data_IF_732171264434
#
_entry.id   IF_732171264434
#
_cell.length_a   1.000
_cell.length_b   1.000
_cell.length_c   1.000
_cell.angle_alpha   90.00
_cell.angle_beta   90.00
_cell.angle_gamma   90.00
#
_symmetry.space_group_name_H-M   'P 1'
#
loop_
_entity.id
_entity.type
_entity.pdbx_description
1 polymer ?
#
# COMPACT_ATOMS: atom_id res chain seq x y z
N UNK A 1 -8.74 22.48 3.62
CA UNK A 1 -7.69 21.66 2.89
C UNK A 1 -7.06 20.89 3.87
N UNK A 2 -7.39 19.50 4.02
CA UNK A 2 -7.40 18.28 5.00
C UNK A 2 -5.68 18.24 5.19
N UNK A 3 -5.17 18.32 6.25
CA UNK A 3 -3.43 18.69 6.72
C UNK A 3 -2.87 17.07 6.54
N UNK A 4 -3.42 16.44 5.24
CA UNK A 4 -2.80 15.05 5.18
C UNK A 4 -1.35 14.69 4.94
N UNK A 5 -0.63 14.76 5.47
CA UNK A 5 0.74 13.98 4.36
C UNK A 5 0.75 13.56 3.23
N UNK A 6 0.05 13.69 2.81
CA UNK A 6 -0.72 13.34 1.25
C UNK A 6 -0.49 14.09 0.55
N UNK A 7 -1.21 15.54 1.23
CA UNK A 7 -1.37 16.44 0.37
C UNK A 7 -0.39 17.47 0.91
N UNK A 8 0.60 17.23 2.14
CA UNK A 8 1.92 18.43 2.44
C UNK A 8 3.05 17.66 0.84
N UNK A 9 2.71 16.41 0.95
CA UNK A 9 3.78 15.87 -0.48
C UNK A 9 3.51 16.47 -1.70
N UNK A 10 2.22 16.19 -2.29
CA UNK A 10 1.92 17.06 -3.21
C UNK A 10 2.38 18.57 -3.50
N UNK A 11 2.27 19.12 -2.19
CA UNK A 11 2.53 20.33 -1.90
C UNK A 11 4.50 20.84 -2.36
N UNK A 12 4.84 19.94 -1.64
CA UNK A 12 6.56 19.46 -1.91
C UNK A 12 6.73 19.60 -3.42
N UNK A 13 5.81 18.70 -4.22
CA UNK A 13 6.27 18.40 -5.30
C UNK A 13 6.14 19.46 -6.36
N UNK A 14 4.56 20.14 -6.26
CA UNK A 14 4.59 21.47 -6.74
C UNK A 14 5.48 22.41 -6.65
N UNK A 15 6.00 22.43 -5.50
CA UNK A 15 7.19 23.62 -5.52
C UNK A 15 8.68 22.98 -5.87
N UNK A 16 8.75 21.63 -6.21
CA UNK A 16 10.23 20.96 -7.18
C UNK A 16 9.91 21.85 -8.75
N UNK A 17 8.39 21.79 -9.59
CA UNK A 17 8.39 22.35 -10.48
C UNK A 17 8.38 23.82 -10.96
N UNK A 18 8.01 24.57 -9.34
CA UNK A 18 7.92 26.41 -9.45
C UNK A 18 9.62 26.53 -9.42
N UNK A 19 10.70 25.81 -8.28
CA UNK A 19 11.58 25.90 -8.90
C UNK A 19 12.80 25.75 -9.96
N UNK A 20 11.70 24.21 -10.59
CA UNK A 20 12.42 24.07 -11.97
C UNK A 20 12.27 25.57 -13.23
N UNK A 21 10.95 25.98 -12.83
CA UNK A 21 10.16 26.82 -13.76
C UNK A 21 11.10 28.53 -12.94
N UNK A 22 11.20 28.73 -12.30
CA UNK A 22 11.45 29.52 -11.87
C UNK A 22 12.19 29.79 -10.64
N UNK A 23 14.20 29.04 -10.52
CA UNK A 23 14.72 28.93 -9.60
C UNK A 23 15.12 30.21 -8.60
N UNK A 24 14.75 31.52 -9.13
CA UNK A 24 14.96 32.69 -8.26
C UNK A 24 13.88 32.88 -7.42
N UNK A 25 12.53 32.68 -7.57
CA UNK A 25 11.08 32.65 -6.55
C UNK A 25 11.52 31.80 -5.86
N UNK A 26 11.57 30.65 -5.65
CA UNK A 26 12.17 29.24 -4.19
C UNK A 26 13.70 29.18 -4.38
N UNK A 27 13.49 29.13 -3.23
CA UNK A 27 15.70 28.54 -3.07
C UNK A 27 14.85 27.45 -3.04
N UNK A 28 16.28 26.65 -3.36
CA UNK A 28 16.77 25.35 -3.30
C UNK A 28 16.61 24.60 -1.73
N UNK A 29 17.10 25.33 -1.43
CA UNK A 29 17.51 25.48 0.44
C UNK A 29 15.92 25.42 1.09
N UNK A 30 14.87 26.13 0.33
CA UNK A 30 13.78 25.84 1.37
C UNK A 30 13.10 24.45 0.62
N UNK A 31 12.98 24.47 -0.81
CA UNK A 31 12.23 22.91 -1.72
C UNK A 31 13.37 21.76 -1.20
N UNK A 32 14.13 21.65 -1.17
CA UNK A 32 14.79 20.76 -0.02
C UNK A 32 14.51 20.57 0.87
N UNK A 33 14.49 21.59 2.61
CA UNK A 33 13.66 21.48 3.37
C UNK A 33 12.12 20.51 3.45
N UNK A 34 11.37 21.58 2.63
CA UNK A 34 9.66 20.76 2.13
C UNK A 34 9.62 19.40 2.25
N UNK A 35 10.82 18.58 0.95
CA UNK A 35 10.95 17.77 0.61
C UNK A 35 11.41 17.01 1.57
N UNK A 36 12.24 17.42 2.54
CA UNK A 36 12.42 16.01 3.71
C UNK A 36 11.69 15.99 4.79
N UNK A 37 10.57 16.89 4.85
CA UNK A 37 9.47 17.11 5.88
C UNK A 37 8.54 16.09 5.64
N UNK A 38 8.33 16.27 3.81
CA UNK A 38 7.23 15.57 3.49
C UNK A 38 7.65 14.33 3.50
N UNK A 39 8.75 13.56 2.81
CA UNK A 39 9.06 12.13 3.40
C UNK A 39 9.12 11.72 4.75
N UNK A 40 9.42 12.51 5.88
CA UNK A 40 9.10 12.40 7.27
C UNK A 40 8.07 12.08 7.61
N UNK A 41 7.13 12.78 6.96
CA UNK A 41 5.40 12.71 7.67
C UNK A 41 4.84 11.66 6.81
N UNK A 42 5.46 11.37 5.38
CA UNK A 42 4.91 9.93 4.53
C UNK A 42 5.18 8.45 5.28
N UNK A 43 6.60 8.62 5.51
CA UNK A 43 7.19 7.24 6.40
C UNK A 43 6.65 7.18 8.09
N UNK A 44 6.64 8.57 8.90
CA UNK A 44 5.69 8.25 9.94
C UNK A 44 4.19 7.81 10.01
N UNK A 45 3.43 8.03 8.66
CA UNK A 45 1.88 8.02 8.47
C UNK A 45 1.54 6.36 7.93
N UNK A 46 2.88 6.27 7.11
CA UNK A 46 2.95 4.88 6.55
C UNK A 46 3.93 3.96 6.55
N UNK A 47 4.82 3.96 7.78
CA UNK A 47 5.37 2.90 8.08
C UNK A 47 5.57 1.43 7.20
N UNK A 48 4.39 0.67 6.60
CA UNK A 48 4.39 -0.65 5.90
C UNK A 48 4.03 -0.19 4.49
N UNK A 49 4.15 1.35 3.89
CA UNK A 49 3.75 1.32 2.47
C UNK A 49 4.39 0.37 1.32
N UNK A 50 5.52 -0.04 1.99
CA UNK A 50 6.25 -1.23 0.44
C UNK A 50 5.40 -2.77 1.05
N UNK A 51 5.40 -3.00 2.13
CA UNK A 51 4.73 -4.21 2.11
C UNK A 51 3.84 -4.93 1.39
N UNK A 52 2.76 -3.52 2.11
CA UNK A 52 1.40 -3.44 1.87
C UNK A 52 0.83 -3.41 0.44
N UNK A 53 1.81 -2.89 -0.35
CA UNK A 53 1.91 -2.72 -1.88
C UNK A 53 1.92 -3.83 -2.69
N UNK A 54 3.13 -4.65 -2.19
CA UNK A 54 3.79 -6.01 -2.61
C UNK A 54 2.64 -7.13 -2.37
N UNK A 55 2.23 -7.14 -1.10
CA UNK A 55 1.16 -8.05 -0.47
C UNK A 55 -0.04 -8.12 -1.68
N UNK A 56 -0.56 -6.74 -1.81
CA UNK A 56 -1.77 -6.57 -2.54
C UNK A 56 -1.80 -6.77 -3.98
N UNK A 57 -0.51 -6.54 -4.62
CA UNK A 57 0.09 -6.97 -5.79
C UNK A 57 -0.49 -8.40 -6.10
N UNK A 58 0.73 -9.27 -5.53
CA UNK A 58 1.20 -10.73 -5.11
C UNK A 58 -0.57 -11.53 -4.95
N UNK A 59 -1.25 -10.56 -4.04
CA UNK A 59 -2.91 -11.51 -4.24
C UNK A 59 -3.46 -11.09 -4.92
N UNK A 60 -3.79 -10.12 -5.73
CA UNK A 60 -4.48 -9.58 -6.76
C UNK A 60 -4.08 -10.92 -7.93
N UNK A 61 -2.53 -11.48 -8.41
CA UNK A 61 -2.42 -12.14 -9.10
C UNK A 61 -3.23 -13.21 -8.99
N UNK A 62 -3.41 -13.39 -7.36
CA UNK A 62 -3.73 -15.39 -7.31
C UNK A 62 -5.23 -14.80 -6.68
N UNK A 63 -5.99 -13.67 -7.23
CA UNK A 63 -7.09 -13.69 -6.60
C UNK A 63 -8.06 -14.13 -8.06
N UNK A 64 -9.46 -15.06 -8.15
CA UNK A 64 -10.28 -15.20 -9.42
C UNK A 64 -10.99 -13.62 -9.60
N UNK A 65 -10.90 -13.66 -10.90
CA UNK A 65 -12.46 -12.57 -11.33
C UNK A 65 -12.98 -12.50 -10.62
N UNK A 66 -13.66 -11.39 -10.72
CA UNK A 66 -14.91 -10.83 -9.57
C UNK A 66 -14.05 -10.97 -8.15
N UNK A 67 -13.67 -10.96 -7.91
CA UNK A 67 -13.26 -11.03 -5.99
C UNK A 67 -11.97 -10.06 -6.42
N UNK A 68 -11.93 -9.42 -5.07
CA UNK A 68 -11.04 -8.57 -4.55
C UNK A 68 -10.45 -8.54 -2.99
N UNK A 69 -9.02 -8.95 -3.61
CA UNK A 69 -8.87 -8.88 -2.12
C UNK A 69 -8.11 -7.09 -1.12
N UNK A 70 -8.51 -7.55 -0.21
CA UNK A 70 -8.01 -6.51 1.09
C UNK A 70 -6.85 -6.83 1.85
N UNK A 71 -5.92 -5.97 1.86
CA UNK A 71 -4.63 -6.46 3.16
C UNK A 71 -4.59 -5.16 4.02
N UNK A 72 -4.16 -5.68 5.17
CA UNK A 72 -4.02 -5.05 6.54
C UNK A 72 -2.18 -5.52 7.09
N UNK A 73 -2.00 -4.92 7.51
CA UNK A 73 -0.67 -5.68 8.35
C UNK A 73 -0.34 -5.09 9.61
N UNK A 74 -0.29 -5.81 11.04
CA UNK A 74 -0.49 -5.94 12.00
C UNK A 74 0.81 -6.57 12.95
N UNK A 75 1.91 -5.42 12.99
CA UNK A 75 3.53 -5.92 13.06
C UNK A 75 3.84 -6.65 14.27
N UNK A 76 2.84 -6.10 15.63
CA UNK A 76 2.96 -6.64 16.79
C UNK A 76 2.27 -7.74 16.99
N UNK A 77 1.96 -8.83 15.85
CA UNK A 77 1.30 -10.75 15.72
C UNK A 77 2.22 -10.94 15.43
N UNK A 78 2.20 -12.52 15.76
CA UNK A 78 2.87 -13.80 14.97
C UNK A 78 2.98 -13.78 13.72
N UNK A 79 1.35 -13.54 13.73
CA UNK A 79 1.16 -13.60 12.07
C UNK A 79 0.87 -12.06 11.19
N UNK A 80 1.46 -11.42 11.09
CA UNK A 80 1.11 -9.82 10.47
C UNK A 80 0.37 -9.68 9.78
N UNK A 81 0.51 -10.08 8.65
CA UNK A 81 0.27 -10.28 7.40
C UNK A 81 -1.35 -10.15 7.55
N UNK A 82 -2.60 -10.02 6.76
CA UNK A 82 -3.94 -9.98 6.67
C UNK A 82 -3.89 -9.91 5.44
N UNK A 83 -4.90 -10.83 4.80
CA UNK A 83 -5.99 -11.17 3.65
C UNK A 83 -7.68 -11.06 3.81
N UNK A 84 -8.31 -10.16 3.35
CA UNK A 84 -9.65 -10.09 3.36
C UNK A 84 -10.25 -10.64 2.20
N UNK A 85 -10.74 -11.58 1.26
CA UNK A 85 -11.30 -11.72 -0.24
C UNK A 85 -12.70 -11.94 -0.42
N UNK A 86 -12.87 -10.53 -0.66
CA UNK A 86 -14.28 -10.46 -1.28
C UNK A 86 -14.97 -10.67 -2.57
N UNK A 87 -16.18 -11.43 -2.59
CA UNK A 87 -16.73 -11.70 -3.95
C UNK A 87 -17.32 -10.59 -4.95
N UNK A 88 -17.75 -10.68 -5.91
CA UNK A 88 -18.77 -9.31 -6.44
C UNK A 88 -19.68 -8.58 -5.95
N UNK A 89 -20.24 -9.47 -5.08
CA UNK A 89 -21.54 -8.53 -4.44
C UNK A 89 -21.29 -7.87 -3.19
N UNK A 90 -19.64 -8.12 -2.62
CA UNK A 90 -18.71 -7.29 -1.77
C UNK A 90 -18.78 -7.93 -0.90
N UNK A 91 -19.21 -9.63 -0.64
CA UNK A 91 -18.98 -10.71 0.42
C UNK A 91 -18.11 -11.11 0.77
N UNK A 92 -17.22 -11.29 2.36
CA UNK A 92 -15.93 -11.62 2.15
C UNK A 92 -16.56 -13.22 2.15
N UNK A 93 -15.69 -13.81 0.97
CA UNK A 93 -15.29 -15.03 1.28
C UNK A 93 -14.32 -15.98 1.36
N UNK A 94 -13.13 -14.65 1.86
CA UNK A 94 -11.73 -16.09 2.44
C UNK A 94 -11.64 -14.49 3.39
N UNK A 95 -10.85 -14.95 4.39
CA UNK A 95 -9.98 -14.31 5.61
C UNK A 95 -8.70 -15.06 6.05
N UNK A 96 -7.69 -14.98 5.74
CA UNK A 96 -6.57 -15.22 6.29
C UNK A 96 -5.28 -14.54 7.31
N UNK A 97 -4.39 -14.84 7.99
CA UNK A 97 -3.45 -14.40 8.22
C UNK A 97 -2.16 -15.50 7.57
N UNK A 98 -1.14 -15.12 7.99
CA UNK A 98 0.04 -15.59 7.78
C UNK A 98 1.81 -14.59 8.37
N UNK A 99 2.71 -15.68 8.77
CA UNK A 99 3.57 -14.97 8.99
C UNK A 99 4.64 -14.22 7.92
N UNK A 100 4.26 -14.65 6.79
CA UNK A 100 4.73 -13.89 5.50
C UNK A 100 4.24 -13.41 4.16
N UNK A 101 4.19 -12.65 3.55
CA UNK A 101 3.25 -12.59 2.39
C UNK A 101 3.79 -13.76 1.42
N UNK A 102 4.55 -14.53 0.91
CA UNK A 102 4.75 -15.71 0.60
C UNK A 102 3.74 -16.71 0.99
N UNK A 103 4.20 -16.91 2.27
CA UNK A 103 2.77 -17.68 3.08
C UNK A 103 1.18 -17.47 2.62
N UNK A 104 1.33 -16.07 3.08
CA UNK A 104 -0.30 -15.88 2.55
C UNK A 104 -1.09 -15.61 1.61
N UNK A 105 -0.14 -15.34 0.40
CA UNK A 105 -0.20 -15.87 -1.04
C UNK A 105 -0.50 -17.31 -0.98
N UNK A 106 0.37 -18.07 -0.95
CA UNK A 106 0.29 -19.57 -1.20
C UNK A 106 -1.55 -19.81 -0.70
N UNK A 107 -1.57 -19.48 0.60
CA UNK A 107 -2.68 -19.74 1.30
C UNK A 107 -4.00 -19.93 0.52
N UNK A 108 -4.25 -18.36 -0.13
CA UNK A 108 -4.78 -17.43 -0.98
C UNK A 108 -5.11 -18.41 -2.37
N UNK A 109 -4.17 -18.67 -2.95
CA UNK A 109 -3.71 -19.44 -3.84
C UNK A 109 -4.44 -21.16 -4.11
N UNK A 110 -4.11 -21.33 -2.92
CA UNK A 110 -4.54 -22.91 -2.67
C UNK A 110 -5.89 -22.81 -2.56
N UNK A 111 -7.00 -21.75 -1.89
CA UNK A 111 -7.71 -21.74 -1.42
C UNK A 111 -8.75 -21.18 -2.61
N UNK A 112 -8.35 -21.34 -3.88
CA UNK A 112 -8.84 -20.62 -5.27
C UNK A 112 -8.43 -21.62 -6.69
N UNK A 113 -7.47 -22.38 -6.28
CA UNK A 113 -7.46 -23.37 -6.94
C UNK A 113 -8.67 -24.40 -7.71
N UNK A 114 -8.99 -24.92 -8.97
CA UNK A 114 -9.74 -25.55 -8.98
C UNK A 114 -9.63 -27.17 -8.54
N UNK A 115 -10.37 -27.40 -7.84
CA UNK A 115 -10.67 -28.71 -7.34
C UNK A 115 -10.24 -29.81 -7.99
N UNK A 116 -9.09 -30.33 -8.37
CA UNK A 116 -8.73 -31.67 -9.13
C UNK A 116 -9.93 -32.56 -8.84
N UNK A 117 -10.97 -32.81 -9.65
CA UNK A 117 -11.90 -33.93 -9.19
C UNK A 117 -11.31 -35.21 -9.09
N UNK A 118 -10.93 -36.20 -8.01
CA UNK A 118 -10.94 -37.38 -8.51
C UNK A 118 -11.41 -38.15 -9.46
#
# INVERSE_FOLDING_TARGET
MSNSPISHAIGALKLASVHVEHPTALSGKTLAATSAEAIERLNAAYPHREELGRLYAELVRVTPLGHLPYVSLEPQTQSPYLALVVNASGEPVYRQRAKSIEGLVQLVATRFEPQAKP
#
